data_IF_304692895115
#
_entry.id   IF_304692895115
#
_cell.length_a   1.000
_cell.length_b   1.000
_cell.length_c   1.000
_cell.angle_alpha   90.00
_cell.angle_beta   90.00
_cell.angle_gamma   90.00
#
_symmetry.space_group_name_H-M   'P 1'
#
loop_
_entity.id
_entity.type
_entity.pdbx_description
1 polymer ?
#
# COMPACT_ATOMS: atom_id res chain seq x y z
N UNK A 1 -72.74 29.52 -64.22
CA UNK A 1 -73.71 30.58 -63.75
C UNK A 1 -72.58 31.30 -62.14
N UNK A 2 -71.84 32.22 -62.72
CA UNK A 2 -72.32 33.52 -62.42
C UNK A 2 -73.00 33.80 -60.92
N UNK A 3 -72.65 34.78 -60.36
CA UNK A 3 -72.07 35.94 -60.33
C UNK A 3 -70.78 36.48 -59.26
N UNK A 4 -70.04 37.55 -59.59
CA UNK A 4 -69.39 38.81 -59.45
C UNK A 4 -69.96 39.43 -58.65
N UNK A 5 -69.33 40.32 -57.93
CA UNK A 5 -69.54 41.78 -56.95
C UNK A 5 -68.07 41.78 -56.81
N UNK A 6 -67.91 42.98 -57.13
CA UNK A 6 -66.45 43.87 -57.01
C UNK A 6 -67.16 45.29 -55.80
N UNK A 7 -65.80 45.36 -55.10
CA UNK A 7 -65.75 46.36 -54.40
C UNK A 7 -65.51 46.61 -52.93
N UNK A 8 -64.48 47.22 -52.34
CA UNK A 8 -63.99 48.38 -52.58
C UNK A 8 -62.79 48.81 -51.38
N UNK A 9 -61.88 49.05 -51.92
CA UNK A 9 -60.91 50.12 -51.07
C UNK A 9 -60.82 50.93 -49.98
N UNK A 10 -60.27 50.21 -48.69
CA UNK A 10 -59.94 51.49 -47.95
C UNK A 10 -58.99 51.11 -47.37
N UNK A 11 -57.79 52.45 -47.44
CA UNK A 11 -56.30 52.41 -46.92
C UNK A 11 -56.61 52.49 -45.82
N UNK A 12 -56.11 51.49 -44.60
CA UNK A 12 -55.32 52.01 -43.38
C UNK A 12 -54.30 51.96 -43.38
N UNK A 13 -53.69 52.71 -42.45
CA UNK A 13 -52.24 52.65 -42.44
C UNK A 13 -52.25 52.06 -41.14
N UNK A 14 -50.72 51.20 -41.26
CA UNK A 14 -50.17 50.13 -40.12
C UNK A 14 -48.95 51.08 -39.92
N UNK A 15 -49.00 51.50 -38.59
CA UNK A 15 -47.78 51.58 -37.83
C UNK A 15 -47.20 50.36 -37.83
N UNK A 16 -46.13 50.99 -38.01
CA UNK A 16 -44.65 49.91 -38.11
C UNK A 16 -44.20 49.28 -36.71
N UNK A 17 -45.06 48.41 -36.45
CA UNK A 17 -44.27 47.25 -34.70
C UNK A 17 -43.28 46.39 -35.01
N UNK A 18 -41.93 47.00 -34.86
CA UNK A 18 -40.93 46.09 -34.79
C UNK A 18 -41.17 45.19 -33.64
N UNK A 19 -41.46 43.66 -33.77
CA UNK A 19 -40.78 42.74 -32.56
C UNK A 19 -40.33 42.48 -32.67
N UNK A 20 -38.79 43.03 -31.48
CA UNK A 20 -37.97 42.28 -31.55
C UNK A 20 -38.15 40.91 -30.56
N UNK A 21 -38.20 39.69 -31.49
CA UNK A 21 -38.00 38.57 -30.59
C UNK A 21 -36.51 38.30 -30.09
N UNK A 22 -36.64 38.17 -28.80
CA UNK A 22 -35.28 38.03 -27.82
C UNK A 22 -35.22 36.87 -27.64
N UNK A 23 -34.66 35.39 -28.76
CA UNK A 23 -34.63 34.29 -28.09
C UNK A 23 -33.67 34.31 -27.11
N UNK A 24 -34.02 34.30 -26.05
CA UNK A 24 -33.17 33.69 -24.60
C UNK A 24 -32.75 32.73 -24.69
N UNK A 25 -31.41 32.12 -25.39
CA UNK A 25 -31.05 30.80 -25.68
C UNK A 25 -30.44 30.41 -24.04
N UNK A 26 -31.51 29.86 -23.24
CA UNK A 26 -30.90 29.25 -21.86
C UNK A 26 -29.86 28.23 -22.35
N UNK A 27 -28.71 28.34 -22.14
CA UNK A 27 -27.80 27.25 -22.25
C UNK A 27 -27.93 26.83 -21.49
N UNK A 28 -28.62 25.42 -20.93
CA UNK A 28 -28.38 24.79 -20.71
C UNK A 28 -27.16 23.87 -20.45
N UNK A 29 -26.24 24.69 -19.67
CA UNK A 29 -25.05 23.73 -18.60
C UNK A 29 -25.02 22.21 -18.09
N UNK A 30 -25.90 21.41 -18.74
CA UNK A 30 -25.89 19.66 -18.05
C UNK A 30 -24.51 20.14 -17.87
N UNK A 31 -24.00 20.50 -15.92
CA UNK A 31 -22.91 19.80 -15.51
C UNK A 31 -22.91 18.24 -15.78
N UNK A 32 -22.51 17.60 -16.22
CA UNK A 32 -22.19 16.11 -16.30
C UNK A 32 -21.60 16.06 -14.93
N UNK A 33 -22.16 16.16 -13.79
CA UNK A 33 -21.00 15.65 -12.31
C UNK A 33 -20.64 14.29 -12.56
N UNK A 34 -20.06 14.16 -13.19
CA UNK A 34 -19.54 12.32 -13.39
C UNK A 34 -19.14 12.04 -11.73
N UNK A 35 -19.36 11.37 -11.17
CA UNK A 35 -18.91 10.79 -9.88
C UNK A 35 -17.54 10.43 -10.17
N UNK A 36 -16.73 11.25 -9.32
CA UNK A 36 -15.14 10.84 -9.40
C UNK A 36 -14.85 9.34 -9.38
N UNK A 37 -13.16 9.36 -9.66
CA UNK A 37 -13.13 7.97 -10.03
C UNK A 37 -12.50 7.37 -8.50
N UNK A 38 -12.46 6.49 -8.27
CA UNK A 38 -12.48 6.10 -6.61
C UNK A 38 -11.46 4.75 -6.94
N UNK A 39 -10.51 4.78 -6.78
CA UNK A 39 -9.41 3.37 -6.08
C UNK A 39 -9.58 3.15 -4.75
N UNK A 40 -9.97 2.20 -4.40
CA UNK A 40 -9.40 1.00 -3.35
C UNK A 40 -8.50 0.26 -2.59
N UNK A 41 -7.93 0.29 -2.15
CA UNK A 41 -6.58 -0.91 -1.71
C UNK A 41 -7.25 -1.33 -0.36
N UNK A 42 -7.24 -2.42 -0.14
CA UNK A 42 -7.10 -3.07 1.20
C UNK A 42 -5.72 -3.75 1.34
N UNK A 43 -5.30 -3.88 2.58
CA UNK A 43 -3.77 -4.54 2.60
C UNK A 43 -3.43 -4.94 3.94
N UNK A 44 -2.83 -5.41 4.54
CA UNK A 44 -2.52 -6.00 6.04
C UNK A 44 -1.50 -7.15 5.81
N UNK A 45 -0.82 -7.54 7.49
CA UNK A 45 -0.15 -8.54 7.30
C UNK A 45 -0.26 -9.38 9.16
N UNK A 46 0.98 -10.20 8.72
CA UNK A 46 0.79 -11.06 10.18
C UNK A 46 -0.77 -12.18 10.35
N UNK A 47 -1.05 -12.69 9.88
CA UNK A 47 -1.99 -13.58 9.36
C UNK A 47 -2.04 -14.89 9.56
N UNK A 48 -2.03 -15.29 10.99
CA UNK A 48 -1.72 -16.95 11.12
C UNK A 48 -2.90 -17.83 9.74
N UNK A 49 -2.53 -18.79 9.04
CA UNK A 49 -3.45 -19.76 8.88
C UNK A 49 -4.18 -20.58 9.54
N UNK A 50 -3.88 -20.77 10.70
CA UNK A 50 -4.05 -21.23 11.72
C UNK A 50 -5.65 -20.53 12.32
N UNK A 51 -5.52 -19.05 12.88
CA UNK A 51 -6.48 -18.80 13.54
C UNK A 51 -7.98 -18.35 12.39
N UNK A 52 -8.94 -17.83 13.03
CA UNK A 52 -9.99 -17.50 12.40
C UNK A 52 -9.79 -15.92 11.92
N UNK A 53 -9.99 -15.20 10.29
CA UNK A 53 -9.56 -14.26 9.52
C UNK A 53 -10.77 -13.53 9.07
N UNK A 54 -11.20 -13.01 10.22
CA UNK A 54 -12.41 -12.32 10.10
C UNK A 54 -12.26 -10.75 9.05
N UNK A 55 -11.27 -9.73 9.58
CA UNK A 55 -11.11 -8.68 8.73
C UNK A 55 -11.11 -9.06 7.73
N UNK A 56 -10.45 -10.36 6.92
CA UNK A 56 -10.68 -10.14 5.44
C UNK A 56 -12.28 -10.30 4.51
N UNK A 57 -12.61 -10.81 5.52
CA UNK A 57 -14.03 -10.64 5.32
C UNK A 57 -14.71 -9.31 4.87
N UNK A 58 -14.09 -8.62 6.20
CA UNK A 58 -14.60 -6.96 5.92
C UNK A 58 -13.82 -6.33 4.73
N UNK A 59 -12.97 -6.58 4.90
CA UNK A 59 -12.13 -6.41 3.97
C UNK A 59 -12.44 -6.39 2.50
N UNK A 60 -12.80 -7.88 1.94
CA UNK A 60 -14.06 -8.19 1.14
C UNK A 60 -15.16 -7.65 0.59
N UNK A 61 -15.64 -7.07 2.10
CA UNK A 61 -17.17 -5.77 1.88
C UNK A 61 -17.00 -4.90 2.06
N UNK A 62 -15.53 -3.93 1.41
CA UNK A 62 -15.65 -2.82 1.21
C UNK A 62 -15.05 -2.49 -0.42
N UNK A 63 -14.66 -3.84 -0.84
CA UNK A 63 -14.79 -3.95 -2.66
C UNK A 63 -13.85 -3.65 -3.28
N UNK A 64 -12.43 -3.69 -3.06
CA UNK A 64 -10.83 -2.95 -3.08
C UNK A 64 -11.13 -3.38 -4.60
N UNK A 65 -10.09 -2.98 -4.95
CA UNK A 65 -9.30 -2.85 -6.77
C UNK A 65 -8.30 -3.98 -6.16
N UNK A 66 -7.75 -4.00 -5.08
CA UNK A 66 -6.48 -4.47 -5.06
C UNK A 66 -6.23 -4.55 -3.29
N UNK A 67 -6.39 -6.14 -2.78
CA UNK A 67 -6.03 -6.49 -2.04
C UNK A 67 -4.39 -6.89 -1.69
N UNK A 68 -3.10 -6.19 -1.03
CA UNK A 68 -2.00 -6.41 -0.84
C UNK A 68 -1.59 -7.45 0.80
N UNK A 69 -1.35 -8.22 0.58
CA UNK A 69 -0.47 -8.90 1.97
C UNK A 69 0.96 -8.30 1.87
N UNK A 70 1.18 -7.89 2.93
CA UNK A 70 2.47 -7.35 3.70
C UNK A 70 3.54 -8.38 4.42
N UNK A 71 3.63 -9.39 4.03
CA UNK A 71 4.59 -10.53 4.57
C UNK A 71 3.52 -11.31 5.69
N UNK A 72 4.35 -12.13 6.19
CA UNK A 72 3.61 -13.20 7.77
C UNK A 72 2.22 -13.24 6.97
N UNK A 73 1.96 -14.24 5.52
CA UNK A 73 0.87 -14.19 5.21
C UNK A 73 0.40 -15.66 5.61
N UNK A 74 1.51 -16.33 6.33
CA UNK A 74 1.25 -17.55 6.88
C UNK A 74 2.60 -17.87 8.35
N UNK A 75 2.47 -18.16 9.30
CA UNK A 75 3.42 -18.21 10.25
C UNK A 75 4.15 -19.60 9.79
N UNK A 76 5.44 -19.79 9.06
CA UNK A 76 6.25 -21.03 8.00
C UNK A 76 6.54 -22.01 9.47
N UNK A 77 7.69 -20.99 9.57
CA UNK A 77 8.44 -21.34 10.68
C UNK A 77 9.24 -22.65 10.86
N UNK A 78 9.64 -23.18 9.18
CA UNK A 78 10.10 -24.44 8.96
C UNK A 78 11.08 -24.23 7.98
N UNK A 79 12.29 -25.52 7.98
CA UNK A 79 12.83 -25.84 7.41
C UNK A 79 12.14 -26.88 6.25
N UNK A 80 11.50 -27.70 6.53
CA UNK A 80 10.35 -28.74 5.96
C UNK A 80 9.39 -27.96 4.97
N UNK A 81 9.87 -27.91 3.57
CA UNK A 81 9.14 -27.08 2.44
C UNK A 81 7.51 -27.88 2.20
N UNK A 82 7.28 -29.00 2.58
CA UNK A 82 6.04 -29.97 2.65
C UNK A 82 5.17 -29.19 3.74
N UNK A 83 5.81 -28.63 4.65
CA UNK A 83 5.38 -27.95 5.73
C UNK A 83 4.76 -26.55 5.59
N UNK A 84 5.60 -25.88 4.97
CA UNK A 84 5.26 -24.62 4.40
C UNK A 84 3.94 -24.48 3.23
N UNK A 85 4.24 -25.03 2.45
CA UNK A 85 3.22 -25.79 1.11
C UNK A 85 1.93 -25.93 1.97
N UNK A 86 2.29 -26.87 3.17
CA UNK A 86 0.94 -27.02 3.80
C UNK A 86 -0.09 -26.01 4.52
N UNK A 87 1.01 -24.84 5.01
CA UNK A 87 0.54 -23.63 5.36
C UNK A 87 -0.52 -23.01 4.53
N UNK A 88 0.08 -22.54 3.34
CA UNK A 88 0.03 -21.83 2.29
C UNK A 88 -1.10 -22.84 2.05
N UNK A 89 -2.05 -24.30 1.87
CA UNK A 89 -2.57 -24.36 1.19
C UNK A 89 -3.88 -24.57 2.38
N UNK A 90 -3.36 -24.15 3.67
CA UNK A 90 -4.44 -24.04 4.75
C UNK A 90 -4.81 -22.48 4.48
N UNK A 91 -4.19 -21.82 4.10
CA UNK A 91 -4.77 -20.34 4.13
C UNK A 91 -5.47 -20.20 2.76
N UNK A 92 -5.13 -20.99 1.70
CA UNK A 92 -6.08 -21.16 0.50
C UNK A 92 -7.67 -21.81 0.85
N UNK A 93 -7.22 -22.57 1.42
CA UNK A 93 -8.87 -23.23 2.03
C UNK A 93 -9.87 -22.11 2.99
N UNK A 94 -9.08 -21.26 4.06
CA UNK A 94 -10.00 -20.71 4.19
C UNK A 94 -11.19 -19.89 3.63
N UNK A 95 -12.36 -19.90 4.47
CA UNK A 95 -13.96 -19.40 3.82
C UNK A 95 -13.31 -17.50 3.00
N UNK A 96 -12.71 -17.22 4.53
CA UNK A 96 -12.37 -15.84 4.77
C UNK A 96 -11.63 -15.03 3.60
N UNK A 97 -10.51 -15.98 3.32
CA UNK A 97 -9.48 -15.92 1.88
C UNK A 97 -10.18 -16.09 0.83
N UNK A 98 -10.99 -17.48 0.23
CA UNK A 98 -11.63 -17.62 -0.95
C UNK A 98 -12.78 -16.52 -1.11
N UNK A 99 -13.28 -15.93 0.03
CA UNK A 99 -14.21 -14.36 -0.44
C UNK A 99 -13.58 -13.49 -0.54
N UNK A 100 -12.13 -12.95 -0.01
CA UNK A 100 -11.62 -12.32 -0.51
C UNK A 100 -10.73 -12.40 -2.28
N UNK A 101 -10.08 -13.77 -2.61
CA UNK A 101 -10.20 -13.73 -3.98
C UNK A 101 -11.29 -13.65 -4.91
N UNK A 102 -12.63 -14.41 -4.51
CA UNK A 102 -13.68 -14.50 -5.57
C UNK A 102 -13.73 -12.72 -6.04
N UNK A 103 -13.50 -11.41 -5.22
CA UNK A 103 -13.66 -10.36 -5.49
C UNK A 103 -12.83 -9.24 -5.79
N UNK A 104 -11.23 -9.72 -5.58
CA UNK A 104 -10.17 -8.92 -5.57
C UNK A 104 -9.51 -9.74 -6.36
N UNK A 105 -8.52 -8.87 -6.93
CA UNK A 105 -6.84 -9.25 -7.15
C UNK A 105 -6.32 -9.01 -5.76
N UNK A 106 -5.28 -10.24 -5.64
CA UNK A 106 -4.64 -10.40 -4.48
C UNK A 106 -3.37 -10.69 -4.68
N UNK A 107 -2.41 -9.84 -4.70
CA UNK A 107 -0.74 -9.44 -4.51
C UNK A 107 -0.45 -9.68 -3.20
N UNK A 108 0.95 -9.96 -2.88
CA UNK A 108 1.45 -9.78 -1.79
C UNK A 108 3.32 -9.67 -1.96
N UNK A 109 4.01 -9.74 -1.07
CA UNK A 109 5.30 -9.83 -0.22
C UNK A 109 5.42 -10.51 0.73
N UNK A 110 6.37 -11.33 0.91
CA UNK A 110 6.91 -12.23 2.00
C UNK A 110 7.23 -10.85 3.62
N UNK A 111 7.32 -11.78 4.37
CA UNK A 111 8.02 -11.48 5.52
C UNK A 111 9.05 -12.61 6.03
N UNK A 112 9.67 -12.94 7.59
CA UNK A 112 10.53 -13.78 7.87
C UNK A 112 9.19 -15.34 8.19
N UNK A 113 8.53 -14.82 8.76
CA UNK A 113 7.81 -16.71 8.96
C UNK A 113 7.14 -17.18 7.51
N UNK A 114 7.10 -16.38 6.49
CA UNK A 114 6.61 -17.02 4.80
C UNK A 114 7.58 -17.37 4.25
N UNK A 115 9.16 -16.37 4.71
CA UNK A 115 10.07 -16.27 4.00
C UNK A 115 10.89 -17.91 4.76
N UNK A 116 10.65 -18.56 5.46
CA UNK A 116 11.03 -19.96 6.30
C UNK A 116 11.25 -19.78 7.74
N UNK A 117 11.77 -18.81 8.87
CA UNK A 117 11.92 -18.96 9.96
C UNK A 117 11.90 -17.58 10.42
N UNK A 118 11.99 -17.17 11.56
CA UNK A 118 11.63 -16.00 12.39
C UNK A 118 12.95 -15.77 12.26
N UNK A 119 13.30 -14.28 12.01
CA UNK A 119 14.22 -13.43 11.29
C UNK A 119 15.18 -13.83 10.67
N UNK A 120 14.66 -14.77 9.54
CA UNK A 120 15.93 -15.07 8.68
C UNK A 120 16.52 -14.19 7.58
N UNK A 121 17.38 -14.12 7.49
CA UNK A 121 17.84 -13.48 6.04
C UNK A 121 18.88 -14.11 4.89
N UNK A 122 19.72 -13.52 4.08
CA UNK A 122 19.78 -14.34 3.34
C UNK A 122 20.79 -15.58 3.04
N UNK A 123 20.86 -16.12 4.41
CA UNK A 123 21.82 -17.47 5.15
C UNK A 123 20.63 -18.51 4.84
N UNK A 124 19.53 -18.42 4.87
CA UNK A 124 18.46 -19.19 4.99
C UNK A 124 18.47 -20.01 4.17
N UNK A 125 19.08 -21.42 3.71
CA UNK A 125 19.03 -22.25 3.10
C UNK A 125 17.93 -22.64 2.09
N UNK A 126 16.65 -22.44 2.09
CA UNK A 126 15.71 -22.77 1.79
C UNK A 126 15.06 -21.74 0.89
N UNK A 127 15.96 -20.72 0.99
CA UNK A 127 15.03 -19.33 0.00
C UNK A 127 14.92 -19.79 -1.15
N UNK A 128 15.42 -20.69 -1.78
CA UNK A 128 14.62 -20.81 -3.38
C UNK A 128 13.57 -21.67 -3.10
N UNK A 129 13.26 -22.51 -2.59
CA UNK A 129 12.34 -23.84 -2.54
C UNK A 129 10.91 -22.52 -1.92
N UNK A 130 11.08 -21.92 -0.77
CA UNK A 130 10.50 -21.01 -0.35
C UNK A 130 9.52 -20.16 -1.07
N UNK A 131 10.26 -19.12 -2.45
CA UNK A 131 10.30 -18.26 -3.19
C UNK A 131 9.30 -19.42 -4.21
N UNK A 132 9.71 -20.59 -4.50
CA UNK A 132 8.67 -21.09 -5.79
C UNK A 132 7.26 -21.72 -5.23
N UNK A 133 7.41 -21.69 -3.66
CA UNK A 133 6.38 -22.13 -2.70
C UNK A 133 5.18 -20.57 -2.97
N UNK A 134 5.94 -19.99 -2.51
CA UNK A 134 5.45 -18.41 -2.70
C UNK A 134 4.37 -18.01 -3.57
N UNK A 135 5.30 -18.11 -4.68
CA UNK A 135 4.80 -17.68 -5.96
C UNK A 135 3.87 -18.73 -6.54
N UNK A 136 4.15 -19.67 -6.19
CA UNK A 136 2.67 -20.50 -6.62
C UNK A 136 1.84 -20.17 -5.84
N UNK A 137 1.42 -19.99 -4.54
CA UNK A 137 0.63 -19.53 -3.69
C UNK A 137 -0.56 -18.21 -4.40
N UNK A 138 0.62 -17.26 -4.94
CA UNK A 138 0.16 -16.18 -5.68
C UNK A 138 -0.46 -16.09 -6.86
N UNK A 139 -0.48 -17.48 -7.60
CA UNK A 139 -0.24 -17.94 -9.06
C UNK A 139 0.08 -17.14 -9.93
N UNK A 140 1.71 -16.82 -9.67
CA UNK A 140 2.80 -15.71 -10.30
C UNK A 140 2.93 -17.03 -11.82
N UNK A 141 2.51 -16.02 -12.89
CA UNK A 141 2.95 -16.80 -13.86
C UNK A 141 3.97 -17.74 -14.47
N UNK A 142 4.38 -18.76 -14.89
CA UNK A 142 5.98 -19.35 -15.37
C UNK A 142 6.67 -18.52 -15.56
N UNK A 143 6.23 -17.47 -16.84
CA UNK A 143 7.38 -16.68 -17.64
C UNK A 143 7.68 -15.74 -16.86
N UNK A 144 7.04 -15.25 -15.97
CA UNK A 144 7.29 -13.66 -15.03
C UNK A 144 8.73 -13.93 -14.75
N UNK A 145 9.20 -12.44 -15.13
CA UNK A 145 10.32 -12.31 -14.67
C UNK A 145 10.34 -11.88 -13.04
N UNK A 146 9.09 -12.36 -12.40
CA UNK A 146 9.38 -12.40 -11.23
C UNK A 146 10.10 -13.80 -10.38
N UNK A 147 9.79 -14.55 -11.46
CA UNK A 147 10.57 -16.03 -11.12
C UNK A 147 12.33 -15.96 -11.82
N UNK A 148 13.00 -15.00 -12.74
CA UNK A 148 13.79 -15.16 -13.26
C UNK A 148 14.90 -14.61 -12.12
N UNK A 149 14.95 -13.97 -11.57
CA UNK A 149 15.66 -13.36 -10.68
C UNK A 149 15.78 -13.78 -9.24
N UNK A 150 16.96 -13.77 -8.33
CA UNK A 150 16.38 -13.69 -6.97
C UNK A 150 15.94 -13.27 -6.41
N UNK A 151 15.14 -13.42 -5.05
CA UNK A 151 14.41 -12.65 -4.39
C UNK A 151 12.79 -13.07 -5.36
N UNK A 152 12.09 -12.21 -4.23
CA UNK A 152 10.42 -11.76 -4.93
C UNK A 152 10.28 -10.54 -5.14
N UNK A 153 10.67 -9.38 -5.23
CA UNK A 153 10.50 -8.25 -5.38
C UNK A 153 10.29 -8.29 -6.91
N UNK A 154 8.94 -7.28 -6.96
CA UNK A 154 8.26 -6.93 -8.12
C UNK A 154 7.74 -5.84 -8.44
N UNK A 155 7.31 -5.24 -9.65
CA UNK A 155 6.58 -4.30 -9.54
C UNK A 155 4.81 -4.48 -10.01
N UNK A 156 3.59 -4.25 -9.49
CA UNK A 156 2.62 -4.17 -10.54
C UNK A 156 1.63 -3.11 -10.56
N UNK A 157 0.50 -3.02 -11.79
CA UNK A 157 0.22 -1.72 -11.81
C UNK A 157 -1.62 -1.92 -11.52
N UNK A 158 -2.30 -1.22 -11.26
CA UNK A 158 -3.28 -1.00 -11.20
C UNK A 158 -3.47 0.24 -11.77
N UNK A 159 -4.41 -0.10 -12.86
CA UNK A 159 -5.10 0.69 -13.69
C UNK A 159 -6.66 1.37 -13.57
N UNK A 160 -6.43 2.64 -13.67
CA UNK A 160 -7.85 3.08 -13.31
C UNK A 160 -7.91 4.44 -13.90
N UNK A 161 -9.34 3.87 -15.29
CA UNK A 161 -9.10 5.23 -16.22
C UNK A 161 -8.01 5.57 -17.39
N UNK A 162 -7.59 6.68 -16.82
CA UNK A 162 -6.33 7.71 -17.12
C UNK A 162 -5.47 7.61 -16.08
N UNK A 163 -5.79 6.98 -15.11
CA UNK A 163 -5.01 6.70 -13.63
C UNK A 163 -4.14 5.69 -13.48
N UNK A 164 -2.72 5.38 -12.85
CA UNK A 164 -1.71 4.47 -13.16
C UNK A 164 -1.18 4.87 -11.70
N UNK A 165 -1.56 3.50 -10.44
CA UNK A 165 -0.79 3.44 -9.40
C UNK A 165 0.26 2.20 -9.65
N UNK A 166 1.30 2.60 -9.55
CA UNK A 166 2.53 1.55 -9.31
C UNK A 166 2.49 1.29 -7.93
N UNK A 167 2.73 -0.46 -8.05
CA UNK A 167 3.06 -1.10 -6.75
C UNK A 167 4.35 -1.64 -6.95
N UNK A 168 4.85 -1.34 -5.45
CA UNK A 168 6.44 -1.71 -5.50
C UNK A 168 6.36 -2.79 -4.59
N UNK A 169 6.26 -4.27 -4.58
CA UNK A 169 6.77 -5.23 -3.53
C UNK A 169 8.17 -5.34 -4.01
N UNK A 170 8.70 -5.10 -2.07
CA UNK A 170 9.87 -4.97 -1.86
C UNK A 170 9.77 -6.65 -1.37
N UNK A 171 11.23 -7.30 -1.61
CA UNK A 171 11.94 -8.24 -1.14
C UNK A 171 12.78 -8.02 0.59
N UNK A 172 12.60 -8.11 1.71
CA UNK A 172 13.41 -7.48 2.48
C UNK A 172 14.00 -8.89 3.38
N UNK A 173 14.15 -9.93 2.65
CA UNK A 173 14.43 -10.98 3.21
C UNK A 173 15.37 -12.00 2.41
N UNK A 174 15.76 -12.11 1.30
CA UNK A 174 16.66 -12.59 0.19
C UNK A 174 18.10 -12.23 0.50
N UNK A 175 18.00 -10.81 0.43
CA UNK A 175 19.53 -10.84 0.33
C UNK A 175 20.09 -9.74 1.87
N UNK A 176 19.09 -9.76 2.95
CA UNK A 176 19.27 -8.78 4.33
C UNK A 176 20.47 -9.83 5.00
N UNK A 177 21.29 -9.24 5.39
CA UNK A 177 22.12 -9.22 6.03
C UNK A 177 21.61 -9.84 7.72
N UNK A 178 22.42 -10.38 8.43
CA UNK A 178 21.77 -10.98 9.74
C UNK A 178 21.66 -9.94 10.58
N UNK A 179 20.52 -9.34 11.67
CA UNK A 179 20.60 -8.45 12.20
C UNK A 179 21.52 -8.26 13.36
N UNK A 180 21.83 -6.83 13.76
CA UNK A 180 22.77 -7.01 14.87
C UNK A 180 22.79 -7.05 16.49
N UNK A 181 22.60 -7.84 17.34
CA UNK A 181 22.30 -8.51 18.54
C UNK A 181 23.34 -7.88 18.92
N UNK A 182 21.95 -7.38 20.15
CA UNK A 182 22.44 -6.25 21.14
C UNK A 182 23.63 -7.08 21.96
N UNK A 183 25.00 -7.09 22.02
CA UNK A 183 25.30 -8.07 22.80
C UNK A 183 25.81 -7.49 24.46
N UNK A 184 25.05 -6.42 25.09
CA UNK A 184 24.81 -6.36 26.10
C UNK A 184 23.50 -5.91 27.03
N UNK A 185 23.59 -7.07 27.54
CA UNK A 185 21.90 -7.15 28.04
C UNK A 185 21.71 -6.66 29.37
N UNK A 186 22.59 -5.43 29.61
CA UNK A 186 22.44 -4.79 30.95
C UNK A 186 21.05 -4.76 31.27
N UNK A 187 21.10 -4.95 32.42
CA UNK A 187 20.12 -4.40 33.48
C UNK A 187 19.17 -3.01 33.11
N UNK A 188 20.47 -2.33 32.87
CA UNK A 188 20.05 -0.53 32.61
C UNK A 188 19.23 -0.21 31.48
N UNK A 189 19.58 -1.07 30.23
CA UNK A 189 18.99 -0.93 28.90
C UNK A 189 17.17 -1.64 29.24
N UNK A 190 17.31 -2.94 29.93
CA UNK A 190 16.31 -3.19 30.22
C UNK A 190 15.11 -2.55 31.15
N UNK A 191 15.73 -1.00 31.87
CA UNK A 191 15.02 -0.32 32.89
C UNK A 191 14.72 0.64 32.28
N UNK A 192 15.33 0.72 30.73
CA UNK A 192 14.87 2.59 30.12
C UNK A 192 14.01 2.15 29.27
N UNK A 193 13.64 0.54 29.07
CA UNK A 193 12.59 0.32 27.82
C UNK A 193 12.15 -0.52 28.55
N UNK A 194 10.88 -0.76 28.25
CA UNK A 194 9.24 -1.74 29.02
C UNK A 194 9.55 -2.64 27.99
N UNK A 195 10.46 -3.11 27.09
CA UNK A 195 10.20 -4.27 26.21
C UNK A 195 11.77 -4.83 26.49
N UNK A 196 12.18 -5.79 25.94
CA UNK A 196 13.37 -6.84 25.73
C UNK A 196 13.71 -5.81 24.18
N UNK A 197 15.30 -5.31 24.19
CA UNK A 197 15.57 -5.27 23.05
C UNK A 197 16.37 -6.23 22.71
N UNK A 198 16.47 -7.17 21.08
CA UNK A 198 16.79 -7.78 20.84
C UNK A 198 18.19 -7.20 19.64
N UNK A 199 17.79 -6.54 18.70
CA UNK A 199 18.61 -5.95 17.97
C UNK A 199 18.99 -4.16 18.15
N UNK A 200 19.78 -4.24 17.79
CA UNK A 200 20.68 -2.66 17.79
C UNK A 200 21.25 -2.29 16.22
N UNK A 201 20.99 -1.15 16.01
CA UNK A 201 21.26 -0.75 14.49
C UNK A 201 22.90 -0.97 13.77
N UNK A 202 23.03 -1.79 12.75
CA UNK A 202 23.97 -1.59 11.87
C UNK A 202 25.01 -0.16 11.75
N UNK A 203 26.30 -0.16 12.30
CA UNK A 203 27.11 0.63 12.43
C UNK A 203 28.08 0.49 10.91
N UNK A 204 27.53 -0.16 10.35
CA UNK A 204 28.54 -0.34 9.15
C UNK A 204 27.96 -0.60 7.92
N UNK A 205 27.88 0.34 6.85
CA UNK A 205 27.43 0.67 5.45
C UNK A 205 27.70 -0.41 4.49
N UNK A 206 28.09 -1.80 4.92
CA UNK A 206 28.61 -2.96 4.56
C UNK A 206 27.33 -4.31 4.45
N UNK A 207 26.59 -4.07 5.74
CA UNK A 207 25.47 -4.38 5.93
C UNK A 207 24.07 -3.94 4.91
N UNK A 208 23.33 -4.57 4.30
CA UNK A 208 22.31 -4.49 2.95
C UNK A 208 20.95 -5.31 3.67
N UNK A 209 20.35 -4.66 3.50
CA UNK A 209 18.51 -5.05 3.37
C UNK A 209 18.12 -5.54 2.35
N UNK A 210 18.04 -4.95 1.04
CA UNK A 210 17.84 -5.26 -0.03
C UNK A 210 18.87 -5.70 -1.28
N UNK A 211 19.95 -5.91 -0.79
CA UNK A 211 21.15 -6.29 -1.94
C UNK A 211 21.18 -5.02 -3.20
N UNK A 212 22.44 -5.27 -3.83
CA UNK A 212 22.48 -4.39 -5.27
C UNK A 212 21.58 -4.69 -5.92
N UNK A 213 21.13 -5.85 -6.71
CA UNK A 213 20.40 -5.88 -7.41
C UNK A 213 19.07 -5.09 -7.60
N UNK A 214 18.80 -5.57 -6.34
CA UNK A 214 17.53 -5.08 -5.89
C UNK A 214 17.29 -2.93 -5.81
N UNK A 215 18.29 -2.88 -5.33
CA UNK A 215 18.70 -1.31 -5.26
C UNK A 215 18.53 -0.77 -7.00
N UNK A 216 19.29 -1.70 -7.76
CA UNK A 216 19.13 -1.08 -9.28
C UNK A 216 17.93 -1.13 -9.78
N UNK A 217 17.26 -2.41 -9.48
CA UNK A 217 16.11 -2.82 -10.31
C UNK A 217 14.94 -1.35 -9.91
N UNK A 218 14.79 -1.23 -8.61
CA UNK A 218 14.27 0.05 -7.75
C UNK A 218 14.51 1.38 -8.36
N UNK A 219 15.57 1.59 -8.15
CA UNK A 219 16.17 2.79 -9.37
C UNK A 219 15.66 3.22 -10.30
N UNK A 220 15.45 2.10 -11.23
CA UNK A 220 14.75 1.85 -13.22
C UNK A 220 13.36 1.97 -12.46
N UNK A 221 12.92 1.11 -11.46
CA UNK A 221 11.34 1.37 -11.02
C UNK A 221 11.00 3.21 -10.83
N UNK A 222 11.48 3.12 -10.35
CA UNK A 222 11.07 5.12 -9.41
C UNK A 222 11.33 5.64 -10.49
N UNK A 223 11.95 5.82 -11.67
CA UNK A 223 12.14 6.45 -12.83
C UNK A 223 10.74 6.62 -13.83
N UNK A 224 9.71 5.02 -13.96
CA UNK A 224 8.60 4.88 -14.42
C UNK A 224 8.20 6.12 -14.08
N UNK A 225 6.76 6.66 -14.92
CA UNK A 225 5.71 7.34 -15.04
C UNK A 225 4.96 6.83 -13.77
N UNK A 226 4.10 7.39 -12.89
CA UNK A 226 3.10 7.00 -12.06
C UNK A 226 2.31 8.19 -11.23
N UNK A 227 0.80 8.07 -11.33
CA UNK A 227 0.13 8.83 -10.43
C UNK A 227 0.53 8.89 -8.98
N UNK A 228 0.13 7.71 -8.57
CA UNK A 228 0.93 7.30 -7.43
C UNK A 228 1.78 5.58 -7.04
N UNK A 229 2.70 6.07 -5.86
CA UNK A 229 3.63 4.67 -5.96
C UNK A 229 3.17 4.24 -4.25
N UNK A 230 2.51 2.98 -4.10
CA UNK A 230 2.71 2.55 -2.92
C UNK A 230 4.17 1.18 -3.30
N UNK A 231 4.92 1.80 -2.04
CA UNK A 231 6.31 0.82 -2.03
C UNK A 231 5.70 0.34 -0.03
N UNK A 232 5.77 -1.64 -0.73
CA UNK A 232 5.09 -2.34 0.22
C UNK A 232 6.50 -3.05 0.84
N UNK A 233 6.73 -3.11 2.30
CA UNK A 233 7.59 -3.62 2.65
C UNK A 233 7.06 -4.46 4.06
N UNK A 234 7.74 -6.02 4.07
CA UNK A 234 7.58 -6.98 5.02
C UNK A 234 7.87 -6.04 5.96
N UNK A 235 8.96 -5.59 6.56
CA UNK A 235 9.27 -5.13 7.81
C UNK A 235 9.05 -3.08 7.89
N UNK A 236 9.05 -2.63 8.91
CA UNK A 236 8.45 -1.34 8.93
C UNK A 236 9.39 -0.35 8.40
N UNK A 237 8.94 0.45 8.03
CA UNK A 237 10.26 1.83 6.92
C UNK A 237 10.01 2.93 8.14
N UNK A 238 8.75 3.40 8.28
CA UNK A 238 8.54 4.82 9.23
C UNK A 238 9.01 4.83 10.28
N UNK A 239 10.11 4.01 11.15
CA UNK A 239 10.58 4.21 12.49
C UNK A 239 11.98 4.57 12.57
N UNK A 240 12.37 5.01 13.86
CA UNK A 240 14.09 5.03 13.77
C UNK A 240 14.37 4.13 14.62
N UNK A 241 13.75 3.84 15.54
CA UNK A 241 14.62 2.43 16.66
C UNK A 241 13.44 1.88 17.07
N UNK A 242 13.11 0.37 17.20
CA UNK A 242 12.33 -0.49 18.15
C UNK A 242 12.87 -1.21 18.77
N UNK A 243 13.70 -1.88 18.58
CA UNK A 243 14.72 -2.92 19.39
C UNK A 243 14.03 -4.10 18.53
N UNK A 244 12.99 -3.92 18.00
CA UNK A 244 13.03 -5.55 16.84
C UNK A 244 13.50 -5.27 15.29
N UNK A 245 12.88 -5.82 14.82
CA UNK A 245 13.45 -6.01 13.19
C UNK A 245 12.41 -4.83 12.61
N UNK A 246 13.36 -4.13 12.29
CA UNK A 246 12.73 -3.01 10.84
C UNK A 246 14.01 -2.56 9.89
N UNK A 247 13.11 -1.38 8.68
CA UNK A 247 14.31 -0.57 8.72
C UNK A 247 15.43 0.17 9.12
N UNK A 248 15.39 0.21 10.19
CA UNK A 248 15.88 1.22 11.57
C UNK A 248 17.15 0.83 11.81
N UNK A 249 17.28 -0.85 11.62
CA UNK A 249 18.51 -1.79 11.58
C UNK A 249 19.78 -1.71 10.72
N UNK A 250 19.18 -1.34 9.66
CA UNK A 250 20.12 -0.48 8.28
C UNK A 250 19.55 0.98 8.23
N UNK A 251 19.82 2.02 8.84
CA UNK A 251 19.65 3.38 8.69
C UNK A 251 20.37 3.91 7.42
N UNK A 252 21.22 3.47 7.21
CA UNK A 252 22.11 4.01 6.03
C UNK A 252 20.96 3.60 4.49
N UNK A 253 20.53 2.18 4.94
CA UNK A 253 20.05 1.72 3.30
C UNK A 253 18.50 2.65 3.83
N UNK A 254 17.71 2.50 4.94
CA UNK A 254 16.49 3.35 5.25
C UNK A 254 16.83 5.15 4.65
N UNK A 255 18.41 5.58 4.93
CA UNK A 255 18.41 6.77 3.89
C UNK A 255 19.09 6.79 2.88
N UNK A 256 19.43 5.67 2.31
CA UNK A 256 19.75 5.30 0.58
C UNK A 256 18.05 5.40 0.25
N UNK A 257 17.17 5.11 0.34
CA UNK A 257 15.72 4.60 0.36
C UNK A 257 15.33 6.25 0.17
N UNK A 258 15.49 7.21 1.18
CA UNK A 258 14.79 8.66 1.26
C UNK A 258 15.82 9.38 -0.43
N UNK A 259 16.78 9.55 -0.08
CA UNK A 259 17.45 9.81 -1.28
C UNK A 259 17.71 9.49 -2.80
N UNK A 260 17.09 8.08 -2.75
CA UNK A 260 16.99 7.41 -4.40
C UNK A 260 15.21 8.11 -4.62
N UNK A 261 14.35 8.25 -3.94
CA UNK A 261 13.29 8.79 -3.65
C UNK A 261 13.64 10.07 -4.44
N UNK A 262 14.28 10.87 -3.30
CA UNK A 262 14.43 12.83 -4.43
C UNK A 262 15.04 12.74 -5.20
N UNK A 263 16.42 11.54 -5.57
CA UNK A 263 17.11 11.35 -7.24
C UNK A 263 16.10 10.88 -8.45
N UNK A 264 15.56 10.40 -8.01
CA UNK A 264 14.50 10.19 -9.09
C UNK A 264 13.21 10.77 -9.24
N UNK A 265 13.15 11.59 -8.23
CA UNK A 265 12.22 12.99 -8.91
C UNK A 265 10.79 12.04 -8.46
N UNK A 266 11.04 10.92 -7.93
CA UNK A 266 9.33 9.92 -7.58
C UNK A 266 8.30 10.79 -6.94
N UNK A 267 7.66 11.41 -7.65
CA UNK A 267 6.23 11.82 -6.56
C UNK A 267 5.46 10.63 -6.43
N UNK A 268 4.52 10.91 -5.50
CA UNK A 268 3.33 10.53 -5.00
C UNK A 268 3.48 8.99 -4.43
N UNK A 269 4.76 8.92 -3.67
CA UNK A 269 5.36 7.84 -2.82
C UNK A 269 4.77 7.31 -1.26
N UNK A 270 3.97 6.62 -1.51
CA UNK A 270 3.57 6.24 -0.11
C UNK A 270 4.18 4.60 0.21
N UNK A 271 4.53 4.36 1.96
CA UNK A 271 5.00 2.98 2.53
C UNK A 271 3.98 2.28 2.90
N UNK A 272 3.89 0.96 2.65
CA UNK A 272 2.90 0.34 3.08
C UNK A 272 3.49 -0.90 4.17
N UNK A 273 3.53 -1.38 5.19
CA UNK A 273 4.27 -1.47 6.16
C UNK A 273 3.79 -2.75 6.79
N UNK A 274 4.45 -4.15 6.99
CA UNK A 274 3.91 -5.17 7.84
C UNK A 274 4.97 -5.45 9.51
N UNK A 275 4.70 -6.28 9.67
CA UNK A 275 6.27 -7.37 11.03
C UNK A 275 5.19 -6.83 12.46
N UNK A 276 5.15 -5.48 12.68
CA UNK A 276 5.12 -5.09 14.41
C UNK A 276 4.08 -5.55 15.10
N UNK A 277 3.06 -6.16 14.29
CA UNK A 277 1.87 -6.58 15.17
C UNK A 277 0.84 -5.35 15.86
N UNK A 278 1.13 -4.53 14.96
CA UNK A 278 -0.19 -3.28 15.20
C UNK A 278 -0.39 -2.18 14.23
N UNK A 279 -1.26 -1.41 14.26
CA UNK A 279 -0.90 -0.62 13.22
C UNK A 279 -0.71 1.18 13.73
N UNK A 280 -0.27 1.84 12.66
CA UNK A 280 0.28 3.17 12.41
C UNK A 280 0.13 3.66 11.77
N UNK A 281 0.00 5.12 11.33
CA UNK A 281 0.68 5.82 10.55
C UNK A 281 1.83 6.95 10.81
N UNK A 282 2.74 6.46 10.21
CA UNK A 282 4.20 7.18 10.14
C UNK A 282 4.53 8.46 9.39
N UNK A 283 5.01 9.40 9.91
CA UNK A 283 5.43 10.70 8.84
C UNK A 283 7.10 10.85 9.04
N UNK A 284 7.48 10.63 7.82
CA UNK A 284 9.24 11.02 7.67
C UNK A 284 9.52 12.03 7.22
N UNK A 285 10.18 13.32 7.36
CA UNK A 285 10.56 14.24 7.11
C UNK A 285 12.02 14.41 6.80
N UNK A 286 12.18 14.81 5.26
CA UNK A 286 13.77 14.90 5.13
C UNK A 286 13.77 16.28 4.32
N UNK A 287 14.71 16.70 4.25
CA UNK A 287 15.30 18.21 3.80
C UNK A 287 15.64 18.04 2.06
N UNK A 288 14.48 18.88 1.67
CA UNK A 288 14.41 18.61 -0.02
C UNK A 288 13.80 17.42 -0.10
N UNK A 289 13.09 16.70 0.53
CA UNK A 289 12.14 15.48 -0.06
C UNK A 289 10.25 16.05 0.65
N UNK A 290 9.67 15.34 0.05
CA UNK A 290 8.17 15.73 0.26
C UNK A 290 7.91 14.53 1.79
N UNK A 291 6.80 15.16 2.95
CA UNK A 291 6.49 14.25 3.76
C UNK A 291 6.45 12.58 3.03
N UNK A 292 7.35 11.95 3.33
CA UNK A 292 6.69 10.37 3.40
C UNK A 292 6.18 9.71 4.36
N UNK A 293 5.18 9.48 3.86
CA UNK A 293 4.21 8.70 4.84
C UNK A 293 4.44 6.66 4.77
N UNK A 294 4.35 6.14 6.37
CA UNK A 294 3.95 4.88 6.00
C UNK A 294 3.16 3.86 7.11
N UNK A 295 2.17 3.51 6.03
CA UNK A 295 1.03 2.82 7.05
C UNK A 295 1.30 1.52 7.09
N UNK A 296 1.53 1.42 8.43
CA UNK A 296 1.44 0.40 9.09
C UNK A 296 0.15 -0.65 9.57
N UNK A 297 0.39 -1.96 8.83
CA UNK A 297 -0.79 -2.40 9.11
C UNK A 297 -0.77 -4.05 9.43
N UNK A 298 -0.36 -4.98 10.52
CA UNK A 298 0.24 -5.51 10.93
C UNK A 298 -0.61 -6.61 12.22
N UNK A 299 -1.18 -6.85 11.48
CA UNK A 299 -2.61 -7.32 12.62
C UNK A 299 -4.06 -8.04 11.92
N UNK A 300 -3.94 -9.13 10.92
CA UNK A 300 -4.44 -10.08 10.35
C UNK A 300 -5.14 -11.08 11.48
N UNK A 301 -4.10 -11.30 12.05
CA UNK A 301 -4.55 -12.35 13.78
C UNK A 301 -3.89 -11.90 14.86
N UNK A 302 -2.64 -11.93 14.45
CA UNK A 302 -1.36 -12.11 15.18
C UNK A 302 -1.55 -10.13 15.79
N UNK A 303 -1.58 -9.93 17.00
CA UNK A 303 -1.56 -7.94 17.35
C UNK A 303 -0.67 -8.54 18.76
N UNK A 304 0.09 -7.64 19.14
CA UNK A 304 0.77 -6.97 20.46
C UNK A 304 -0.26 -6.46 21.56
N UNK A 305 -0.05 -6.49 22.55
CA UNK A 305 -0.72 -5.68 23.77
C UNK A 305 -0.57 -4.18 23.90
N UNK A 306 0.77 -4.28 23.29
CA UNK A 306 1.75 -2.96 23.28
C UNK A 306 2.10 -2.68 21.87
N UNK A 307 2.46 -1.42 21.45
CA UNK A 307 3.27 -0.49 20.76
C UNK A 307 5.00 -0.11 20.75
N UNK A 308 5.82 -0.46 19.81
CA UNK A 308 7.04 0.35 20.39
C UNK A 308 7.14 2.00 20.12
N UNK A 309 7.77 2.31 21.26
CA UNK A 309 8.18 3.91 20.35
C UNK A 309 8.73 4.71 19.66
N UNK A 310 7.73 5.20 18.82
CA UNK A 310 7.93 5.35 17.36
C UNK A 310 7.74 7.38 17.30
N UNK A 311 9.21 8.40 17.00
CA UNK A 311 8.78 9.80 16.75
C UNK A 311 8.09 10.03 15.65
N UNK A 312 7.92 9.16 14.60
CA UNK A 312 7.58 9.38 13.54
C UNK A 312 5.90 8.97 13.53
N UNK A 313 5.62 8.72 14.46
CA UNK A 313 4.22 8.42 14.65
C UNK A 313 3.35 9.32 14.83
N UNK A 314 2.70 9.54 13.44
CA UNK A 314 1.58 10.65 13.47
C UNK A 314 -0.12 9.54 14.01
N UNK A 315 -0.49 9.18 14.11
CA UNK A 315 -1.72 8.22 14.14
C UNK A 315 -1.41 6.86 14.83
N UNK A 316 -2.44 6.57 15.92
CA UNK A 316 -2.43 5.12 16.60
C UNK A 316 -1.50 5.17 17.86
N UNK A 317 -1.25 3.98 18.55
CA UNK A 317 -1.01 2.26 17.55
C UNK A 317 -2.88 2.07 17.78
N UNK A 318 -2.78 0.91 17.10
CA UNK A 318 -4.03 0.44 16.99
C UNK A 318 -3.72 -1.38 16.83
N UNK A 319 -4.07 -2.10 18.32
CA UNK A 319 -3.65 -3.58 18.71
C UNK A 319 -4.95 -4.15 18.95
N UNK A 320 -5.71 -4.30 18.28
CA UNK A 320 -6.55 -4.78 17.94
C UNK A 320 -6.75 -5.56 16.66
N UNK A 321 -7.33 -6.98 16.31
CA UNK A 321 -7.03 -7.26 14.76
C UNK A 321 -7.46 -6.21 13.65
N UNK A 322 -7.14 -6.14 12.62
CA UNK A 322 -7.08 -4.93 11.59
C UNK A 322 -6.60 -5.48 10.23
N UNK A 323 -7.23 -4.52 9.09
CA UNK A 323 -6.58 -4.38 7.95
C UNK A 323 -6.30 -2.84 7.66
N UNK A 324 -5.79 -2.33 6.89
CA UNK A 324 -5.23 -1.20 6.22
C UNK A 324 -6.48 -0.71 5.07
N UNK A 325 -6.77 0.20 4.90
CA UNK A 325 -7.18 0.84 3.22
C UNK A 325 -6.91 1.93 2.89
N UNK A 326 -6.80 2.02 1.88
CA UNK A 326 -6.38 2.99 1.29
C UNK A 326 -7.51 3.79 0.18
N UNK A 327 -8.32 4.68 0.60
CA UNK A 327 -9.06 5.34 -0.50
C UNK A 327 -8.35 6.55 -1.65
N UNK A 328 -7.99 6.54 -2.77
CA UNK A 328 -8.02 7.65 -3.33
C UNK A 328 -9.58 7.88 -4.05
N UNK A 329 -9.50 8.87 -4.41
CA UNK A 329 -10.82 9.49 -4.91
C UNK A 329 -9.68 10.83 -5.93
N UNK A 330 -9.65 10.29 -7.03
CA UNK A 330 -8.75 11.17 -8.41
C UNK A 330 -9.79 12.10 -8.68
N UNK A 331 -9.23 13.88 -7.96
CA UNK A 331 -9.83 14.96 -8.70
C UNK A 331 -8.78 14.81 -9.14
N UNK A 332 -8.55 16.81 -9.71
CA UNK A 332 -7.70 17.55 -10.18
C UNK A 332 -6.17 17.44 -9.06
N UNK A 333 -6.27 17.67 -7.80
CA UNK A 333 -5.45 16.76 -6.58
C UNK A 333 -6.49 16.36 -6.06
N UNK A 334 -5.37 14.69 -5.97
CA UNK A 334 -6.19 13.41 -5.90
C UNK A 334 -6.87 14.02 -3.92
N UNK A 335 -7.23 13.57 -3.69
CA UNK A 335 -7.32 12.84 -2.15
C UNK A 335 -7.37 11.75 -1.65
N UNK A 336 -6.01 11.07 -0.97
CA UNK A 336 -5.94 10.06 -0.34
C UNK A 336 -6.10 9.73 0.93
N UNK A 337 -7.36 8.73 1.22
CA UNK A 337 -7.43 8.84 2.74
C UNK A 337 -6.95 7.15 3.02
N UNK A 338 -6.34 7.32 4.19
CA UNK A 338 -5.49 5.93 4.94
C UNK A 338 -6.47 5.56 6.28
N UNK A 339 -6.90 4.39 6.26
CA UNK A 339 -7.72 4.27 7.35
C UNK A 339 -7.00 2.44 7.76
N UNK A 340 -7.66 2.58 9.11
CA UNK A 340 -7.25 1.16 9.74
C UNK A 340 -8.45 0.90 10.26
N UNK A 341 -9.15 -0.37 9.71
CA UNK A 341 -10.42 -0.86 10.01
C UNK A 341 -10.06 -2.02 10.99
N UNK A 342 -10.84 -2.26 12.27
CA UNK A 342 -10.78 -3.43 13.03
C UNK A 342 -11.73 -4.40 12.81
N UNK A 343 -11.58 -5.78 13.47
CA UNK A 343 -12.78 -6.62 13.05
C UNK A 343 -13.96 -6.37 13.37
N UNK A 344 -14.07 -5.25 14.30
CA UNK A 344 -15.73 -4.99 14.32
C UNK A 344 -16.10 -4.13 13.52
N UNK A 345 -15.55 -3.71 12.48
CA UNK A 345 -15.72 -2.51 11.23
C UNK A 345 -16.03 -1.22 11.94
N UNK A 346 -14.88 -0.95 13.06
CA UNK A 346 -14.63 0.88 13.18
C UNK A 346 -13.18 0.88 12.44
N UNK A 347 -13.26 2.30 11.82
CA UNK A 347 -12.18 3.20 11.89
C UNK A 347 -11.58 3.59 12.78
N UNK A 348 -10.33 2.79 13.22
CA UNK A 348 -9.83 3.71 14.43
C UNK A 348 -8.43 4.53 13.90
N UNK A 349 -7.93 4.20 12.94
CA UNK A 349 -7.54 5.43 12.27
C UNK A 349 -7.78 6.16 11.03
N UNK A 350 -8.00 7.45 10.66
CA UNK A 350 -8.42 7.74 9.30
C UNK A 350 -8.00 9.28 9.48
N UNK A 351 -6.46 9.42 8.41
CA UNK A 351 -5.79 10.32 7.77
C UNK A 351 -5.58 10.91 6.64
N UNK A 352 -5.96 11.73 6.11
CA UNK A 352 -6.17 11.89 4.76
C UNK A 352 -5.35 13.54 4.41
N UNK A 353 -4.53 13.51 3.00
CA UNK A 353 -3.71 13.92 2.34
C UNK A 353 -4.04 14.06 1.16
N UNK A 354 -3.73 15.61 0.70
CA UNK A 354 -3.74 15.87 -0.92
C UNK A 354 -2.81 15.21 -1.68
N UNK A 355 -2.79 14.75 -3.05
CA UNK A 355 -1.70 14.60 -3.73
C UNK A 355 -0.17 15.27 -3.78
N UNK A 356 -0.78 16.53 -3.85
CA UNK A 356 -0.17 17.95 -4.11
C UNK A 356 0.83 17.70 -2.66
N UNK A 357 0.34 17.36 -1.60
CA UNK A 357 1.37 17.36 -0.20
C UNK A 357 2.89 16.23 -0.71
N UNK A 358 2.69 14.88 -1.09
CA UNK A 358 3.22 14.23 -1.46
C UNK A 358 4.17 14.08 -2.83
N UNK A 359 4.10 15.59 -3.84
CA UNK A 359 5.24 15.96 -5.16
C UNK A 359 6.19 16.38 -4.84
N UNK A 360 7.19 16.74 -5.91
CA UNK A 360 7.88 18.04 -5.57
C UNK A 360 7.45 19.03 -6.22
N UNK A 361 7.45 20.18 -5.35
CA UNK A 361 7.13 21.72 -6.08
C UNK A 361 7.66 21.37 -7.13
N UNK A 362 6.76 22.10 -8.38
CA UNK A 362 6.95 22.43 -10.10
C UNK A 362 8.07 23.64 -9.91
#
# INVERSE_FOLDING_TARGET
MEKVIIACFKKVKMKSFSSVVILIFSAIFFSCNKKPLVTKIAFGSCGSQDEPQPVLLLAADYRPNLFIYLGDNIYGDSDNMDTLKAKYARLAAKQEYKRLDSITRIIGTWDDHDFGRNDAGKWYPYKKESKEIFLSFFKEPQESERRKHEGIYCTEYLEQGNKLIQVILLDVRTFRNDLALIKDSSEELKRRFFYTLDYQPHTSSDSTLLGQEQWKWLEDELKKPADLRLICSGSQFGIEFNGYEAWANFPHEQKRMLNLIKQTNANGVIFLSGDVHYAEISRVSEPGLYPIYDVTSSGITSTWSFATPNKYRIEGPVMDNHFGLLTVTWENDPVIRMEIIDKYNNSRIEYTIKGSEINFSK
#
